data_IF_322245477292
#
_entry.id   IF_322245477292
#
_cell.length_a   1.000
_cell.length_b   1.000
_cell.length_c   1.000
_cell.angle_alpha   90.00
_cell.angle_beta   90.00
_cell.angle_gamma   90.00
#
_symmetry.space_group_name_H-M   'P 1'
#
loop_
_entity.id
_entity.type
_entity.pdbx_description
1 polymer ?
#
# COMPACT_ATOMS: atom_id res chain seq x y z
N UNK A 1 -11.34 14.73 27.26
CA UNK A 1 -12.19 14.56 25.87
C UNK A 1 -12.71 15.66 25.74
N UNK A 2 -13.05 15.50 23.86
CA UNK A 2 -13.14 16.94 23.24
C UNK A 2 -14.28 16.74 23.33
N UNK A 3 -15.43 17.38 23.76
CA UNK A 3 -16.88 17.09 23.64
C UNK A 3 -17.30 17.94 22.05
N UNK A 4 -18.75 17.08 21.86
CA UNK A 4 -19.47 17.59 20.62
C UNK A 4 -19.55 18.82 20.03
N UNK A 5 -19.82 19.89 21.42
CA UNK A 5 -19.60 21.47 21.67
C UNK A 5 -18.68 22.16 20.54
N UNK A 6 -17.31 21.52 21.31
CA UNK A 6 -15.75 22.10 21.11
C UNK A 6 -15.74 21.24 20.04
N UNK A 7 -16.01 20.13 19.53
CA UNK A 7 -15.64 20.01 18.03
C UNK A 7 -16.57 20.67 17.18
N UNK A 8 -17.78 21.02 17.14
CA UNK A 8 -18.56 21.58 15.89
C UNK A 8 -17.87 23.92 16.18
N UNK A 9 -17.30 23.66 17.08
CA UNK A 9 -16.87 24.97 17.15
C UNK A 9 -15.26 24.89 16.14
N UNK A 10 -14.72 23.77 16.67
CA UNK A 10 -13.40 23.43 15.71
C UNK A 10 -13.56 23.37 14.29
N UNK A 11 -14.51 22.84 14.10
CA UNK A 11 -15.36 22.31 12.27
C UNK A 11 -15.64 23.98 11.90
N UNK A 12 -16.01 24.73 12.55
CA UNK A 12 -16.68 26.14 12.26
C UNK A 12 -15.04 27.11 12.28
N UNK A 13 -14.21 27.13 13.19
CA UNK A 13 -13.41 28.03 13.71
C UNK A 13 -11.40 27.29 13.02
N UNK A 14 -11.58 26.23 12.65
CA UNK A 14 -10.58 25.65 12.65
C UNK A 14 -9.22 25.42 13.75
N UNK A 15 -8.78 24.69 13.89
CA UNK A 15 -7.40 24.93 15.21
C UNK A 15 -6.05 24.57 14.90
N UNK A 16 -5.07 25.73 15.24
CA UNK A 16 -4.01 25.47 14.96
C UNK A 16 -3.28 24.47 15.40
N UNK A 17 -2.11 24.14 14.31
CA UNK A 17 -1.39 22.68 14.62
C UNK A 17 -0.51 22.40 15.05
N UNK A 18 -0.61 22.20 16.48
CA UNK A 18 0.48 22.09 17.44
C UNK A 18 1.60 20.99 17.30
N UNK A 19 2.64 20.85 16.75
CA UNK A 19 3.44 20.14 16.15
C UNK A 19 3.50 18.84 18.43
N UNK A 20 3.69 17.67 17.75
CA UNK A 20 3.87 16.41 18.22
C UNK A 20 4.86 15.96 18.14
N UNK A 21 5.96 16.25 18.65
CA UNK A 21 7.31 15.56 18.44
C UNK A 21 7.41 14.13 19.01
N UNK A 22 6.63 13.70 19.69
CA UNK A 22 6.80 12.39 20.08
C UNK A 22 6.01 11.32 19.21
N UNK A 23 5.39 11.86 18.19
CA UNK A 23 4.33 10.93 16.74
C UNK A 23 4.97 11.31 16.15
N UNK A 24 5.04 12.81 15.50
CA UNK A 24 5.19 13.42 14.08
C UNK A 24 6.81 14.18 14.02
N UNK A 25 7.69 14.03 14.99
CA UNK A 25 8.79 14.41 15.07
C UNK A 25 9.54 13.61 14.33
N UNK A 26 10.56 14.13 13.62
CA UNK A 26 11.66 14.57 12.75
C UNK A 26 12.27 13.02 12.85
N UNK A 27 12.53 12.98 13.77
CA UNK A 27 13.23 11.71 14.22
C UNK A 27 12.27 10.20 14.05
N UNK A 28 11.04 10.50 14.69
CA UNK A 28 10.06 9.24 14.65
C UNK A 28 10.16 8.80 13.29
N UNK A 29 9.34 10.04 12.71
CA UNK A 29 9.10 10.09 11.06
C UNK A 29 10.46 9.05 10.68
N UNK A 30 11.86 9.25 10.75
CA UNK A 30 12.63 8.80 10.08
C UNK A 30 13.51 7.76 9.80
N UNK A 31 13.27 7.53 11.71
CA UNK A 31 13.44 6.04 11.97
C UNK A 31 12.33 4.99 11.65
N UNK A 32 10.90 4.94 11.32
CA UNK A 32 10.09 4.28 10.33
C UNK A 32 10.73 4.22 9.26
N UNK A 33 10.72 5.50 8.62
CA UNK A 33 11.04 5.26 7.16
C UNK A 33 12.45 4.67 6.66
N UNK A 34 13.54 4.72 7.71
CA UNK A 34 14.50 4.50 7.52
C UNK A 34 14.51 2.89 7.57
N UNK A 35 13.73 2.46 8.34
CA UNK A 35 13.49 0.78 8.58
C UNK A 35 12.60 0.48 7.44
N UNK A 36 11.62 1.21 7.15
CA UNK A 36 11.02 0.54 6.08
C UNK A 36 11.62 0.71 4.55
N UNK A 37 12.39 1.83 4.50
CA UNK A 37 13.20 1.51 2.65
C UNK A 37 13.98 0.52 3.22
N UNK A 38 14.94 -0.09 4.61
CA UNK A 38 15.94 -0.76 4.46
C UNK A 38 15.26 -2.45 4.46
N UNK A 39 14.45 -2.04 4.73
CA UNK A 39 12.98 -3.47 4.84
C UNK A 39 13.10 -3.86 3.19
N UNK A 40 12.40 -3.03 2.79
CA UNK A 40 12.33 -3.09 0.98
C UNK A 40 13.54 -3.27 0.31
N UNK A 41 14.63 -2.97 0.76
CA UNK A 41 15.57 -2.47 -0.11
C UNK A 41 16.04 -4.07 0.10
N UNK A 42 16.08 -4.66 1.05
CA UNK A 42 16.90 -6.16 1.61
C UNK A 42 15.76 -7.18 1.05
N UNK A 43 14.52 -7.07 0.31
CA UNK A 43 13.61 -7.51 -0.48
C UNK A 43 13.87 -7.60 -1.66
N UNK A 44 13.92 -6.46 -2.43
CA UNK A 44 14.39 -5.55 -3.50
C UNK A 44 15.69 -6.47 -4.27
N UNK A 45 17.02 -6.33 -3.02
CA UNK A 45 18.11 -6.74 -3.26
C UNK A 45 17.67 -8.68 -3.25
N UNK A 46 17.05 -9.22 -2.49
CA UNK A 46 17.00 -10.57 -2.65
C UNK A 46 16.19 -10.80 -3.95
N UNK A 47 15.22 -9.73 -4.60
CA UNK A 47 14.42 -10.31 -5.86
C UNK A 47 15.44 -9.97 -7.27
N UNK A 48 16.25 -9.03 -7.23
CA UNK A 48 17.16 -8.78 -8.04
C UNK A 48 18.45 -9.55 -8.27
N UNK A 49 18.63 -10.06 -7.14
CA UNK A 49 20.16 -11.05 -7.20
C UNK A 49 19.67 -12.73 -7.25
N UNK A 50 18.52 -13.09 -7.52
CA UNK A 50 17.62 -14.22 -7.57
C UNK A 50 17.96 -14.84 -6.14
N UNK A 51 17.94 -14.26 -5.67
CA UNK A 51 18.41 -15.28 -3.78
C UNK A 51 16.62 -16.01 -3.47
N UNK A 52 16.19 -15.93 -4.18
CA UNK A 52 14.48 -16.28 -3.97
C UNK A 52 14.45 -17.91 -4.38
N UNK A 53 13.56 -19.12 -3.68
CA UNK A 53 13.15 -19.47 -4.11
C UNK A 53 12.54 -19.79 -5.31
N UNK A 54 13.24 -20.89 -6.16
CA UNK A 54 12.55 -21.50 -7.69
C UNK A 54 10.63 -21.21 -7.67
N UNK A 55 10.31 -21.73 -6.63
CA UNK A 55 8.39 -21.38 -6.39
C UNK A 55 7.85 -20.41 -6.78
N UNK A 56 8.73 -19.36 -5.81
CA UNK A 56 8.27 -17.77 -6.13
C UNK A 56 8.50 -17.28 -7.24
N UNK A 57 9.10 -17.57 -8.37
CA UNK A 57 9.25 -17.32 -9.73
C UNK A 57 8.92 -17.30 -10.42
N UNK A 58 7.92 -16.97 -10.94
CA UNK A 58 6.45 -17.06 -12.35
C UNK A 58 7.24 -16.92 -13.57
N UNK A 59 6.60 -16.71 -14.61
CA UNK A 59 7.26 -16.69 -16.13
C UNK A 59 7.76 -15.73 -16.34
N UNK A 60 6.34 -14.41 -15.95
CA UNK A 60 6.92 -13.29 -15.72
C UNK A 60 7.88 -12.64 -15.28
N UNK A 61 8.57 -13.34 -13.94
CA UNK A 61 9.63 -12.76 -13.80
C UNK A 61 10.91 -13.36 -14.43
N UNK A 62 10.36 -14.76 -14.75
CA UNK A 62 11.39 -15.43 -15.65
C UNK A 62 11.96 -15.08 -17.06
N UNK A 63 11.12 -14.51 -17.63
CA UNK A 63 10.93 -14.59 -19.44
C UNK A 63 10.98 -12.85 -19.29
N UNK A 64 10.21 -12.31 -18.61
CA UNK A 64 10.43 -10.87 -18.65
C UNK A 64 11.39 -10.34 -17.95
N UNK A 65 11.50 -10.20 -16.34
CA UNK A 65 12.56 -9.53 -15.73
C UNK A 65 13.91 -10.35 -15.62
N UNK A 66 13.99 -11.42 -16.53
CA UNK A 66 15.43 -12.16 -16.45
C UNK A 66 16.27 -12.74 -15.52
N UNK A 67 15.33 -12.95 -14.21
CA UNK A 67 15.52 -13.24 -12.75
C UNK A 67 15.51 -15.29 -13.05
N UNK A 68 17.09 -15.41 -12.08
CA UNK A 68 16.53 -17.25 -12.13
C UNK A 68 17.13 -16.97 -10.52
N UNK A 69 16.88 -18.14 -10.09
CA UNK A 69 17.10 -18.80 -8.84
C UNK A 69 19.08 -18.67 -8.93
N UNK A 70 19.39 -18.40 -8.18
CA UNK A 70 20.71 -18.57 -7.51
C UNK A 70 20.98 -19.07 -6.29
N UNK A 71 19.84 -19.61 -5.46
CA UNK A 71 20.12 -19.87 -4.13
C UNK A 71 21.33 -20.78 -3.96
N UNK A 72 21.31 -22.06 -5.17
CA UNK A 72 21.64 -23.15 -4.76
C UNK A 72 23.66 -22.77 -4.85
N UNK A 73 23.39 -21.90 -6.23
CA UNK A 73 24.81 -21.33 -6.23
C UNK A 73 25.83 -20.43 -5.13
N UNK A 74 25.15 -19.80 -4.36
CA UNK A 74 25.45 -18.94 -3.26
C UNK A 74 24.63 -19.02 -1.74
N UNK A 75 24.59 -20.37 -1.20
CA UNK A 75 23.42 -20.56 -0.33
C UNK A 75 23.59 -20.00 1.15
N UNK A 76 24.46 -19.67 1.60
CA UNK A 76 25.25 -18.59 1.97
C UNK A 76 24.50 -17.18 2.29
N UNK A 77 24.46 -16.52 1.21
CA UNK A 77 24.12 -15.47 0.71
C UNK A 77 22.60 -15.68 1.16
N UNK A 78 21.96 -16.78 0.39
CA UNK A 78 20.30 -16.70 0.61
C UNK A 78 20.14 -16.76 2.09
N UNK A 79 20.22 -17.68 2.95
CA UNK A 79 20.18 -17.69 4.00
C UNK A 79 20.41 -16.66 5.02
N UNK A 80 21.78 -15.64 4.54
CA UNK A 80 21.68 -14.02 5.43
C UNK A 80 20.74 -13.67 5.00
N UNK A 81 20.36 -13.32 3.29
CA UNK A 81 19.30 -12.37 3.52
C UNK A 81 18.00 -12.71 3.93
N UNK A 82 17.50 -13.66 4.19
CA UNK A 82 16.43 -14.53 4.68
C UNK A 82 15.85 -14.17 5.87
N UNK A 83 17.32 -14.51 6.67
CA UNK A 83 17.11 -14.05 8.43
C UNK A 83 17.38 -12.91 8.58
N UNK A 84 18.17 -11.91 7.53
CA UNK A 84 17.76 -10.25 7.45
C UNK A 84 16.45 -9.86 7.60
N UNK A 85 15.96 -10.37 6.14
CA UNK A 85 14.39 -9.83 6.11
C UNK A 85 13.33 -10.85 7.13
N UNK A 86 13.33 -11.64 7.49
CA UNK A 86 12.85 -12.10 8.73
C UNK A 86 12.69 -11.02 10.11
N UNK A 87 14.08 -10.67 10.56
CA UNK A 87 14.21 -9.93 11.39
C UNK A 87 13.65 -8.17 11.12
N UNK A 88 13.89 -7.67 9.88
CA UNK A 88 13.73 -6.46 9.44
C UNK A 88 11.98 -6.39 9.53
N UNK A 89 11.20 -7.93 8.87
CA UNK A 89 9.83 -7.73 8.91
C UNK A 89 8.66 -7.91 10.21
N UNK A 90 9.66 -8.37 11.55
CA UNK A 90 9.43 -8.76 12.67
C UNK A 90 9.08 -7.10 13.42
N UNK A 91 10.36 -6.51 12.92
CA UNK A 91 10.45 -5.12 13.39
C UNK A 91 9.44 -3.97 12.74
N UNK A 92 8.99 -4.38 11.59
CA UNK A 92 7.76 -4.01 10.60
C UNK A 92 6.32 -3.44 11.49
N UNK A 93 5.75 -5.19 11.79
CA UNK A 93 4.81 -5.37 12.75
C UNK A 93 4.81 -4.64 14.07
N UNK A 94 5.98 -5.31 14.55
CA UNK A 94 5.95 -4.49 15.74
C UNK A 94 5.72 -3.10 15.77
N UNK A 95 6.36 -2.10 14.98
CA UNK A 95 6.92 -0.52 15.04
C UNK A 95 5.33 0.05 14.33
N UNK A 96 4.09 -0.79 13.65
CA UNK A 96 3.22 -0.58 13.12
C UNK A 96 1.98 -0.99 14.02
N UNK A 97 2.34 -1.75 14.57
CA UNK A 97 1.44 -1.68 15.78
C UNK A 97 1.16 -0.72 16.78
N UNK A 98 2.48 -0.57 17.05
CA UNK A 98 2.63 0.99 18.23
C UNK A 98 2.68 2.18 17.76
N UNK A 99 2.75 2.30 16.47
CA UNK A 99 2.00 3.86 16.23
C UNK A 99 0.95 3.58 15.82
N UNK A 100 0.01 3.24 15.58
CA UNK A 100 -1.06 2.84 15.75
C UNK A 100 -2.05 3.08 17.04
N UNK A 101 -1.00 2.75 18.07
CA UNK A 101 -1.70 1.87 19.23
C UNK A 101 -1.81 3.56 19.78
N UNK A 102 -0.09 4.52 19.59
CA UNK A 102 0.15 5.62 19.76
C UNK A 102 -1.17 6.50 19.23
N UNK A 103 -1.34 6.36 18.09
CA UNK A 103 -2.42 6.88 17.35
C UNK A 103 -4.09 6.58 18.17
N UNK A 104 -4.38 6.04 18.54
CA UNK A 104 -5.69 5.64 19.20
C UNK A 104 -5.88 6.28 20.62
N UNK A 105 -4.83 6.51 21.11
CA UNK A 105 -4.30 6.62 22.28
C UNK A 105 -4.58 8.22 22.18
N UNK A 106 -3.45 8.52 21.73
CA UNK A 106 -3.84 10.26 21.45
C UNK A 106 -5.07 10.75 20.38
N UNK A 107 -5.88 9.77 19.97
CA UNK A 107 -6.93 10.40 19.51
C UNK A 107 -8.24 10.39 20.77
N UNK A 108 -8.30 9.30 21.20
CA UNK A 108 -9.40 9.10 22.65
C UNK A 108 -8.51 10.42 23.38
N UNK A 109 -7.64 10.86 24.18
CA UNK A 109 -7.14 12.08 24.47
C UNK A 109 -7.81 13.77 23.56
N UNK A 110 -8.20 13.79 22.73
CA UNK A 110 -8.21 14.54 21.93
C UNK A 110 -7.38 15.77 21.36
N UNK A 111 -6.21 14.71 21.95
CA UNK A 111 -4.56 15.84 21.64
C UNK A 111 -3.95 15.14 20.19
N UNK A 112 -4.72 14.57 19.41
CA UNK A 112 -4.24 14.05 18.13
C UNK A 112 -5.16 15.06 16.71
N UNK A 113 -3.88 15.66 16.74
CA UNK A 113 -4.68 16.32 15.33
C UNK A 113 -5.12 15.69 13.88
N UNK A 114 -5.52 16.30 13.03
CA UNK A 114 -5.86 15.38 11.82
C UNK A 114 -4.36 15.50 11.18
N UNK A 115 -3.69 16.30 11.13
CA UNK A 115 -2.56 16.09 10.63
C UNK A 115 -1.34 15.10 11.15
N UNK A 116 -1.44 14.68 12.67
CA UNK A 116 -0.72 13.54 13.23
C UNK A 116 -1.39 12.82 13.13
N UNK A 117 -2.40 12.40 12.75
CA UNK A 117 -3.47 11.15 12.90
C UNK A 117 -2.88 10.74 11.16
N UNK A 118 -3.17 11.31 10.37
CA UNK A 118 -2.58 11.01 9.01
C UNK A 118 -1.54 10.39 9.02
N UNK A 119 -0.45 10.93 9.55
CA UNK A 119 0.99 10.61 9.78
C UNK A 119 1.25 9.32 10.66
N UNK A 120 0.77 8.83 11.45
CA UNK A 120 0.65 7.96 12.01
C UNK A 120 0.09 5.94 11.02
N UNK A 121 -1.22 6.75 10.34
CA UNK A 121 -1.81 6.31 9.71
C UNK A 121 -1.30 5.53 8.44
N UNK A 122 -0.47 6.63 7.97
CA UNK A 122 0.80 6.61 6.84
C UNK A 122 1.97 5.23 7.24
N UNK A 123 2.28 5.46 8.17
CA UNK A 123 3.42 4.80 8.88
C UNK A 123 2.99 3.30 8.91
N UNK A 124 2.19 3.30 9.48
CA UNK A 124 1.32 2.24 9.87
C UNK A 124 0.75 1.28 8.59
N UNK A 125 0.62 2.04 7.55
CA UNK A 125 0.30 0.90 6.82
C UNK A 125 1.30 0.65 5.56
N UNK A 126 3.14 1.78 5.52
CA UNK A 126 3.87 1.48 4.47
C UNK A 126 4.50 0.16 5.79
N UNK A 127 4.54 0.20 7.00
CA UNK A 127 4.98 -0.67 7.98
C UNK A 127 4.42 -2.41 7.16
N UNK A 128 2.74 -1.89 7.05
CA UNK A 128 2.19 -3.20 6.72
C UNK A 128 2.86 -3.37 5.23
N UNK A 129 2.56 -2.40 4.40
CA UNK A 129 3.03 -3.05 3.33
C UNK A 129 4.81 -3.39 2.78
N UNK A 130 5.55 -2.97 3.70
CA UNK A 130 6.90 -3.69 3.67
C UNK A 130 6.76 -4.81 4.27
N UNK A 131 6.22 -5.09 5.35
CA UNK A 131 5.95 -6.46 5.93
C UNK A 131 5.66 -7.37 5.09
N UNK A 132 4.28 -7.21 4.29
CA UNK A 132 3.39 -8.04 3.45
C UNK A 132 4.61 -8.52 2.17
N UNK A 133 5.14 -7.89 1.73
CA UNK A 133 6.42 -8.25 0.83
C UNK A 133 7.35 -9.03 1.51
N UNK A 134 7.64 -8.63 2.68
CA UNK A 134 8.39 -9.72 3.02
C UNK A 134 8.44 -11.16 3.76
N UNK A 135 6.47 -11.33 3.45
CA UNK A 135 5.90 -12.61 3.75
C UNK A 135 5.79 -13.34 2.49
N UNK A 136 6.09 -12.73 2.09
CA UNK A 136 5.66 -13.31 0.36
C UNK A 136 6.96 -13.77 -0.05
N UNK A 137 8.28 -13.16 0.28
CA UNK A 137 9.75 -13.91 0.10
C UNK A 137 9.68 -14.99 1.09
N UNK A 138 9.24 -14.86 2.48
CA UNK A 138 9.73 -15.88 3.47
C UNK A 138 8.76 -16.93 3.01
N UNK A 139 7.56 -17.11 2.84
CA UNK A 139 6.56 -18.22 2.12
C UNK A 139 7.09 -19.79 2.06
N UNK A 140 7.89 -19.88 1.48
CA UNK A 140 8.69 -21.44 1.81
C UNK A 140 9.13 -21.87 2.87
N UNK A 141 9.67 -20.59 3.54
CA UNK A 141 10.72 -21.30 4.87
C UNK A 141 9.28 -21.08 5.84
N UNK A 142 8.39 -20.17 6.09
CA UNK A 142 7.53 -20.16 6.72
C UNK A 142 6.12 -21.21 6.50
N UNK A 143 6.05 -22.50 5.83
CA UNK A 143 5.61 -23.18 5.28
C UNK A 143 5.92 -24.55 6.28
N UNK A 144 7.13 -24.47 6.42
CA UNK A 144 7.98 -25.47 6.62
C UNK A 144 7.99 -25.10 8.83
N UNK A 145 7.81 -23.95 8.76
CA UNK A 145 7.90 -23.46 10.12
C UNK A 145 6.67 -22.82 10.66
N UNK A 146 5.27 -23.61 11.18
CA UNK A 146 3.97 -23.28 11.24
C UNK A 146 4.03 -22.11 12.17
N UNK A 147 4.65 -22.56 13.34
CA UNK A 147 4.60 -21.38 14.24
C UNK A 147 5.01 -20.18 14.57
N UNK A 148 6.67 -19.90 13.90
CA UNK A 148 6.75 -18.94 13.12
C UNK A 148 5.88 -17.82 12.35
N UNK A 149 5.05 -18.47 11.21
CA UNK A 149 3.91 -18.11 10.46
C UNK A 149 2.76 -17.88 11.35
N UNK A 150 2.12 -18.29 12.40
CA UNK A 150 1.15 -18.44 12.93
C UNK A 150 1.42 -16.63 13.74
N UNK A 151 2.41 -16.73 14.48
CA UNK A 151 2.53 -15.11 15.19
C UNK A 151 2.93 -13.76 14.37
N UNK A 152 3.61 -14.35 13.03
CA UNK A 152 3.38 -12.95 12.11
C UNK A 152 1.74 -13.27 11.63
N UNK A 153 1.37 -14.06 10.92
CA UNK A 153 -0.31 -13.56 10.69
C UNK A 153 -1.01 -12.85 11.45
N UNK A 154 -0.89 -13.76 13.43
CA UNK A 154 -1.93 -12.52 14.25
C UNK A 154 -1.23 -11.12 14.57
N UNK A 155 0.11 -10.58 14.15
CA UNK A 155 0.26 -9.47 14.31
C UNK A 155 -0.30 -8.51 13.05
N UNK A 156 0.56 -9.19 12.21
CA UNK A 156 -0.58 -8.92 10.60
C UNK A 156 -2.31 -8.57 11.07
N UNK A 157 -2.95 -10.13 11.30
CA UNK A 157 -4.75 -9.60 11.18
C UNK A 157 -4.57 -8.56 12.42
N UNK A 158 -4.03 -8.42 13.60
CA UNK A 158 -4.04 -6.97 14.50
C UNK A 158 -3.76 -5.96 14.11
N UNK A 159 -2.83 -5.79 13.26
CA UNK A 159 -2.86 -4.17 12.75
C UNK A 159 -3.40 -3.80 11.17
N UNK A 160 -4.00 -4.78 10.63
CA UNK A 160 -5.23 -4.94 9.60
C UNK A 160 -6.45 -4.00 10.64
N UNK A 161 -7.24 -5.03 11.46
CA UNK A 161 -8.05 -4.66 11.98
C UNK A 161 -7.68 -3.25 12.57
N UNK A 162 -6.61 -2.98 13.16
CA UNK A 162 -6.04 -1.43 13.79
C UNK A 162 -6.62 -0.48 12.35
N UNK A 163 -6.21 -0.66 10.87
CA UNK A 163 -5.76 0.12 9.75
C UNK A 163 -7.44 0.08 10.00
N UNK A 164 -8.13 -0.91 9.44
CA UNK A 164 -9.62 -0.36 9.11
C UNK A 164 -10.23 0.25 9.94
N UNK A 165 -10.04 0.19 11.30
CA UNK A 165 -10.58 0.95 12.68
C UNK A 165 -9.85 2.50 12.04
N UNK A 166 -8.82 2.85 12.24
CA UNK A 166 -8.54 4.05 12.40
C UNK A 166 -8.47 4.85 10.88
N UNK A 167 -8.98 4.05 9.64
CA UNK A 167 -9.41 4.91 8.45
C UNK A 167 -10.46 5.50 8.80
N UNK A 168 -11.50 4.78 9.59
CA UNK A 168 -13.21 5.60 10.62
C UNK A 168 -13.15 6.72 9.96
N UNK A 169 -12.28 7.68 11.05
CA UNK A 169 -12.25 9.44 10.73
C UNK A 169 -11.96 9.96 9.12
N UNK A 170 -11.16 9.32 8.26
CA UNK A 170 -11.08 9.76 6.94
C UNK A 170 -12.15 9.48 6.25
N UNK A 171 -13.49 8.76 6.27
CA UNK A 171 -14.36 8.56 5.53
C UNK A 171 -15.36 10.06 5.74
N UNK A 172 -15.27 11.01 6.71
CA UNK A 172 -15.98 11.96 6.61
C UNK A 172 -15.22 12.35 5.51
N UNK A 173 -16.24 13.69 4.35
CA UNK A 173 -15.76 13.97 3.28
C UNK A 173 -15.18 15.42 3.89
N UNK A 174 -15.11 16.11 5.34
CA UNK A 174 -14.90 17.22 5.61
C UNK A 174 -13.37 17.02 6.27
N UNK A 175 -12.56 15.34 5.91
CA UNK A 175 -11.22 15.60 6.81
C UNK A 175 -10.04 15.93 6.10
N UNK A 176 -9.68 17.14 6.84
CA UNK A 176 -8.37 17.90 6.18
C UNK A 176 -8.56 19.16 5.62
N UNK A 177 -10.36 19.21 4.87
CA UNK A 177 -10.68 19.84 3.90
C UNK A 177 -11.46 21.66 4.85
N UNK A 178 -12.14 21.23 5.71
CA UNK A 178 -12.73 21.97 6.30
C UNK A 178 -12.06 23.47 7.06
N UNK A 179 -12.09 24.18 6.80
CA UNK A 179 -12.28 26.01 7.11
C UNK A 179 -11.74 26.65 6.14
N UNK A 180 -12.25 27.50 5.74
CA UNK A 180 -11.88 28.68 4.82
C UNK A 180 -12.59 29.79 5.38
N UNK A 181 -12.19 30.71 5.78
CA UNK A 181 -12.33 32.12 5.81
C UNK A 181 -11.05 32.76 5.36
N UNK A 182 -10.73 33.34 4.20
CA UNK A 182 -9.83 34.20 3.29
C UNK A 182 -8.86 34.44 4.95
N UNK A 183 -7.64 33.93 4.08
CA UNK A 183 -6.18 33.32 5.16
C UNK A 183 -5.84 34.74 5.85
N UNK A 184 -5.79 35.33 6.75
CA UNK A 184 -5.68 36.42 7.37
C UNK A 184 -4.30 36.53 7.29
N UNK A 185 -3.90 37.46 6.24
CA UNK A 185 -2.45 37.74 5.29
C UNK A 185 -1.57 38.72 6.56
N UNK A 186 -2.26 38.99 7.97
CA UNK A 186 -1.66 39.53 8.86
C UNK A 186 -1.05 38.78 10.28
N UNK A 187 -1.43 37.47 9.90
CA UNK A 187 -1.01 36.08 10.98
C UNK A 187 -0.04 35.63 10.21
N UNK A 188 0.93 35.26 10.73
CA UNK A 188 2.23 34.15 10.74
C UNK A 188 1.54 32.97 10.25
N UNK A 189 2.23 32.33 9.40
CA UNK A 189 1.25 30.55 8.89
C UNK A 189 1.25 29.92 9.95
N UNK A 190 2.31 29.97 10.72
CA UNK A 190 2.81 28.90 12.16
C UNK A 190 0.89 29.35 13.28
N UNK A 191 0.78 30.28 12.67
CA UNK A 191 -0.33 30.37 14.16
C UNK A 191 -2.14 30.57 13.31
N UNK A 192 -2.07 30.24 11.66
CA UNK A 192 -3.50 30.24 11.01
C UNK A 192 -4.09 28.86 11.50
N UNK A 193 -5.39 29.24 11.71
CA UNK A 193 -5.91 27.61 12.22
C UNK A 193 -6.60 27.21 10.71
N UNK A 194 -6.37 25.82 10.75
CA UNK A 194 -6.48 25.25 9.58
C UNK A 194 -7.51 23.81 10.09
N UNK A 195 -7.88 23.11 8.58
CA UNK A 195 -8.39 22.20 9.26
C UNK A 195 -8.02 20.85 9.82
N UNK A 196 -6.49 21.19 9.29
CA UNK A 196 -5.18 19.44 9.90
C UNK A 196 -5.02 19.54 10.98
N UNK A 197 -5.65 20.89 11.34
CA UNK A 197 -4.74 21.12 13.41
C UNK A 197 -6.07 20.77 13.85
N UNK A 198 -7.19 21.02 13.45
CA UNK A 198 -8.62 19.64 14.18
C UNK A 198 -8.47 18.84 14.64
N UNK A 199 -9.06 18.22 16.08
CA UNK A 199 -8.58 17.23 16.91
C UNK A 199 -9.10 16.03 15.71
N UNK A 200 -8.63 15.07 15.84
CA UNK A 200 -9.40 13.86 14.61
C UNK A 200 -9.85 13.46 15.13
N UNK A 201 -10.27 13.02 16.76
CA UNK A 201 -11.92 12.60 17.25
C UNK A 201 -12.63 12.87 16.66
N UNK A 202 -12.94 14.33 16.24
CA UNK A 202 -13.82 15.35 15.73
C UNK A 202 -14.59 14.13 14.64
N UNK A 203 -14.01 13.88 14.00
CA UNK A 203 -14.27 13.00 12.64
C UNK A 203 -14.69 11.71 12.90
N UNK A 204 -14.68 10.80 14.22
CA UNK A 204 -15.04 9.95 14.53
C UNK A 204 -16.84 9.39 14.56
N UNK A 205 -16.97 8.92 13.22
CA UNK A 205 -18.24 7.92 13.48
C UNK A 205 -19.45 9.02 13.00
N UNK A 206 -18.76 10.30 12.92
CA UNK A 206 -19.58 11.47 12.09
C UNK A 206 -19.35 11.81 10.28
N UNK A 207 -19.87 11.87 10.38
CA UNK A 207 -20.54 12.68 8.86
C UNK A 207 -20.81 13.84 8.47
N UNK A 208 -20.24 14.95 8.34
CA UNK A 208 -20.49 16.26 8.45
C UNK A 208 -21.11 16.69 7.10
N UNK A 209 -21.86 17.68 7.03
CA UNK A 209 -22.43 17.94 5.50
C UNK A 209 -22.38 17.59 4.11
N UNK A 210 -21.30 16.75 3.62
CA UNK A 210 -21.48 16.85 2.38
C UNK A 210 -21.38 14.91 1.90
N UNK A 211 -21.98 14.07 2.92
CA UNK A 211 -21.37 12.79 2.64
C UNK A 211 -20.18 12.06 2.91
N UNK A 212 -20.10 11.19 2.56
CA UNK A 212 -19.00 10.36 2.28
C UNK A 212 -17.81 10.74 1.50
N UNK A 213 -16.53 10.47 1.79
CA UNK A 213 -15.47 10.73 1.12
C UNK A 213 -15.35 9.55 0.01
N UNK A 214 -15.95 9.98 -1.43
CA UNK A 214 -15.57 8.82 -2.62
C UNK A 214 -14.42 7.74 -2.75
N UNK A 215 -13.33 8.59 -2.23
CA UNK A 215 -12.16 8.11 -2.10
C UNK A 215 -12.02 6.69 -1.19
N UNK A 216 -12.37 6.78 0.22
CA UNK A 216 -12.89 6.10 0.95
C UNK A 216 -12.68 4.74 0.67
N UNK A 217 -14.14 4.56 -0.01
CA UNK A 217 -14.62 2.99 -0.23
C UNK A 217 -13.86 2.08 -1.10
N UNK A 218 -13.03 3.29 -1.83
CA UNK A 218 -12.12 2.16 -2.69
C UNK A 218 -10.68 2.33 -2.19
N UNK A 219 -10.18 3.16 -1.06
CA UNK A 219 -9.27 2.69 0.03
C UNK A 219 -9.19 1.54 0.95
N UNK A 220 -10.58 1.47 1.73
CA UNK A 220 -11.08 0.12 2.14
C UNK A 220 -10.78 -0.88 1.46
N UNK A 221 -11.19 -1.03 -0.11
CA UNK A 221 -11.73 -2.60 -1.36
C UNK A 221 -10.58 -2.41 -1.18
N UNK A 222 -9.25 -1.70 -1.50
CA UNK A 222 -7.95 -2.16 -1.72
C UNK A 222 -7.25 -2.71 -0.88
N UNK A 223 -7.65 -2.13 0.27
CA UNK A 223 -6.78 -2.72 1.78
C UNK A 223 -7.26 -4.13 1.54
N UNK A 224 -8.41 -4.27 1.77
CA UNK A 224 -9.39 -5.48 2.46
C UNK A 224 -8.45 -6.82 1.13
N UNK A 225 -9.17 -6.21 0.21
CA UNK A 225 -8.10 -7.40 -1.11
C UNK A 225 -7.45 -7.76 -1.08
N UNK A 226 -6.15 -6.79 -0.98
CA UNK A 226 -4.95 -6.96 -0.64
C UNK A 226 -4.55 -7.35 0.47
N UNK A 227 -4.95 -7.49 1.94
CA UNK A 227 -4.47 -8.03 2.50
C UNK A 227 -5.15 -9.53 2.35
N UNK A 228 -6.28 -9.74 1.88
CA UNK A 228 -7.18 -11.01 1.60
C UNK A 228 -6.51 -11.95 0.72
N UNK A 229 -5.95 -11.62 -0.69
CA UNK A 229 -4.98 -11.71 -1.21
C UNK A 229 -3.89 -12.29 -0.59
N UNK A 230 -2.63 -11.32 -0.22
CA UNK A 230 -1.44 -11.74 0.09
C UNK A 230 -1.27 -12.85 1.37
N UNK A 231 -2.62 -13.03 2.43
CA UNK A 231 -2.53 -13.97 3.64
C UNK A 231 -2.97 -14.75 3.50
N UNK A 232 -3.63 -15.14 1.73
CA UNK A 232 -4.59 -16.22 1.52
C UNK A 232 -3.30 -16.98 0.66
N UNK A 233 -2.17 -16.31 0.09
CA UNK A 233 -1.09 -16.79 -0.50
C UNK A 233 -0.05 -17.53 -0.27
N UNK A 234 0.01 -17.21 1.08
CA UNK A 234 1.10 -17.65 2.23
C UNK A 234 0.84 -19.17 2.70
N UNK A 235 -0.68 -19.44 2.10
CA UNK A 235 -0.94 -21.40 2.78
C UNK A 235 -1.33 -21.64 1.21
N UNK A 236 -0.90 -23.06 1.29
CA UNK A 236 -0.95 -23.86 0.72
C UNK A 236 -2.07 -24.37 -0.37
N UNK A 237 -3.28 -24.32 0.62
CA UNK A 237 -4.86 -24.60 0.46
C UNK A 237 -5.45 -23.68 -0.51
N UNK A 238 -5.38 -22.35 0.16
CA UNK A 238 -6.11 -21.04 -1.11
C UNK A 238 -5.74 -21.53 -2.04
N UNK A 239 -4.30 -21.74 -2.13
CA UNK A 239 -3.44 -21.30 -3.68
C UNK A 239 -4.15 -22.60 -4.32
N UNK A 240 -3.98 -23.81 -3.86
CA UNK A 240 -4.45 -25.32 -4.50
C UNK A 240 -5.77 -24.75 -4.88
N UNK A 241 -6.92 -24.21 -4.12
CA UNK A 241 -8.20 -23.86 -4.67
C UNK A 241 -8.19 -22.64 -5.75
N UNK A 242 -7.59 -22.08 -5.58
CA UNK A 242 -7.56 -20.77 -6.55
C UNK A 242 -7.25 -21.09 -7.83
N UNK A 243 -6.16 -22.23 -8.07
CA UNK A 243 -5.34 -22.47 -8.83
C UNK A 243 -6.77 -23.73 -9.51
N UNK A 244 -6.81 -24.70 -8.38
CA UNK A 244 -8.01 -25.58 -9.21
C UNK A 244 -9.44 -24.88 -9.96
N UNK A 245 -9.97 -23.79 -8.96
CA UNK A 245 -11.47 -23.42 -9.29
C UNK A 245 -11.19 -22.10 -10.21
N UNK A 246 -10.36 -21.47 -10.34
CA UNK A 246 -10.12 -19.88 -11.29
C UNK A 246 -9.20 -20.29 -11.89
N UNK A 247 -7.86 -21.07 -12.19
CA UNK A 247 -6.80 -20.29 -12.78
C UNK A 247 -7.30 -21.33 -14.25
N UNK A 248 -6.72 -23.17 -13.66
CA UNK A 248 -7.13 -23.93 -14.32
C UNK A 248 -8.36 -24.16 -15.40
N UNK A 249 -9.40 -23.64 -14.73
CA UNK A 249 -10.50 -23.80 -16.25
C UNK A 249 -10.71 -22.63 -17.08
N UNK A 250 -10.05 -21.02 -16.19
CA UNK A 250 -9.63 -20.05 -17.75
C UNK A 250 -8.44 -20.80 -18.07
N UNK A 251 -7.63 -21.35 -17.83
CA UNK A 251 -6.54 -21.02 -18.57
C UNK A 251 -6.92 -22.59 -20.05
N UNK A 252 -7.78 -23.55 -19.64
CA UNK A 252 -8.35 -24.49 -20.26
C UNK A 252 -9.46 -23.87 -21.16
N UNK A 253 -10.35 -22.73 -20.74
CA UNK A 253 -11.08 -22.38 -21.56
C UNK A 253 -10.39 -21.51 -22.41
N UNK A 254 -9.53 -20.73 -22.29
CA UNK A 254 -8.35 -20.17 -23.13
C UNK A 254 -8.04 -20.80 -24.19
N UNK A 255 -7.36 -21.47 -23.77
CA UNK A 255 -6.29 -22.68 -24.70
C UNK A 255 -7.74 -23.22 -25.79
N UNK A 256 -9.15 -23.47 -24.98
CA UNK A 256 -9.88 -24.80 -26.15
C UNK A 256 -10.37 -23.61 -27.06
N UNK A 257 -10.86 -22.24 -26.69
CA UNK A 257 -11.02 -20.98 -27.64
C UNK A 257 -9.81 -20.97 -28.40
N UNK A 258 -8.66 -20.61 -28.50
CA UNK A 258 -7.89 -20.35 -29.22
C UNK A 258 -7.31 -21.91 -30.34
N UNK A 259 -7.51 -22.87 -29.53
CA UNK A 259 -7.25 -24.14 -30.50
C UNK A 259 -8.58 -24.79 -31.89
N UNK A 260 -9.51 -23.86 -30.96
CA UNK A 260 -10.64 -24.07 -32.07
C UNK A 260 -10.93 -23.20 -33.27
N UNK A 261 -10.54 -22.12 -33.09
CA UNK A 261 -9.78 -21.01 -34.23
C UNK A 261 -8.53 -21.03 -34.85
N UNK A 262 -7.80 -21.63 -34.57
CA UNK A 262 -6.24 -22.35 -35.34
C UNK A 262 -6.71 -23.78 -36.08
N UNK A 263 -7.45 -24.62 -34.94
CA UNK A 263 -7.66 -25.67 -36.45
C UNK A 263 -8.50 -25.82 -37.88
N UNK A 264 -9.67 -24.61 -37.28
CA UNK A 264 -10.25 -23.81 -38.33
C UNK A 264 -9.34 -23.57 -39.59
N UNK A 265 -8.53 -22.71 -39.17
CA UNK A 265 -7.57 -22.14 -40.20
C UNK A 265 -6.71 -23.06 -40.85
N UNK A 266 -6.33 -23.81 -40.21
CA UNK A 266 -5.40 -25.04 -40.71
C UNK A 266 -6.35 -25.75 -41.26
N UNK A 267 -7.88 -25.98 -41.50
CA UNK A 267 -8.40 -26.84 -42.17
C UNK A 267 -9.10 -26.17 -43.86
N UNK A 268 -9.25 -24.60 -43.33
CA UNK A 268 -9.90 -24.02 -44.69
C UNK A 268 -9.44 -23.14 -45.09
N UNK A 269 -8.17 -23.16 -44.84
CA UNK A 269 -7.37 -22.11 -45.41
C UNK A 269 -7.72 -20.27 -45.37
N UNK A 270 -9.32 -20.05 -44.72
CA UNK A 270 -9.68 -19.18 -44.36
C UNK A 270 -9.32 -17.78 -44.24
N UNK A 271 -8.70 -16.63 -44.44
CA UNK A 271 -8.08 -15.77 -43.74
C UNK A 271 -8.71 -14.70 -42.45
N UNK A 272 -10.22 -15.11 -42.68
CA UNK A 272 -10.77 -14.58 -41.75
C UNK A 272 -11.09 -15.43 -40.42
N UNK A 273 -10.73 -16.78 -40.42
CA UNK A 273 -10.55 -17.59 -39.21
C UNK A 273 -8.66 -17.17 -38.61
N UNK A 274 -7.67 -16.87 -39.57
CA UNK A 274 -6.84 -16.05 -39.28
C UNK A 274 -6.73 -14.65 -38.14
N UNK A 275 -7.51 -13.70 -39.03
CA UNK A 275 -7.55 -12.64 -38.16
C UNK A 275 -8.78 -12.59 -36.98
N UNK A 276 -9.15 -13.62 -36.73
CA UNK A 276 -10.98 -14.00 -35.63
C UNK A 276 -9.39 -14.36 -34.58
N UNK A 277 -8.70 -15.59 -34.70
CA UNK A 277 -7.30 -16.11 -34.27
C UNK A 277 -6.20 -14.88 -33.77
N UNK A 278 -5.92 -14.08 -34.14
CA UNK A 278 -5.11 -12.93 -33.94
C UNK A 278 -5.63 -11.80 -33.19
N UNK A 279 -7.81 -11.27 -33.43
CA UNK A 279 -8.23 -11.09 -32.24
C UNK A 279 -8.28 -11.42 -31.11
N UNK A 280 -8.44 -13.00 -30.63
CA UNK A 280 -8.78 -13.45 -29.94
C UNK A 280 -7.42 -13.09 -28.95
N UNK A 281 -6.33 -13.43 -29.35
CA UNK A 281 -4.62 -13.67 -29.12
C UNK A 281 -4.37 -12.06 -28.25
N UNK A 282 -5.40 -10.51 -29.53
CA UNK A 282 -4.69 -9.49 -28.33
C UNK A 282 -5.48 -9.32 -27.67
N UNK A 283 -6.79 -9.77 -27.28
CA UNK A 283 -7.70 -9.97 -25.84
C UNK A 283 -7.03 -10.76 -24.97
N UNK A 284 -6.65 -12.29 -25.13
CA UNK A 284 -6.29 -12.96 -24.00
C UNK A 284 -4.96 -13.22 -23.75
N UNK A 285 -4.01 -12.12 -24.35
CA UNK A 285 -2.78 -12.55 -23.83
C UNK A 285 -2.28 -11.41 -23.13
N UNK A 286 -2.90 -10.09 -23.08
CA UNK A 286 -2.80 -9.20 -21.73
C UNK A 286 -3.75 -9.69 -20.63
N UNK A 287 -5.18 -10.49 -20.86
CA UNK A 287 -5.68 -10.87 -19.62
C UNK A 287 -4.84 -11.85 -19.05
N UNK A 288 -3.99 -13.09 -19.71
CA UNK A 288 -3.22 -14.17 -19.21
C UNK A 288 -1.57 -13.22 -18.53
N UNK A 289 -1.27 -12.24 -19.41
CA UNK A 289 -0.04 -11.25 -18.86
C UNK A 289 -0.50 -10.47 -17.64
N UNK A 290 -1.79 -10.05 -17.36
CA UNK A 290 -2.10 -9.28 -16.37
C UNK A 290 -2.29 -10.65 -15.16
N UNK A 291 -2.83 -11.40 -15.00
CA UNK A 291 -2.67 -12.94 -13.92
C UNK A 291 -1.42 -13.11 -13.41
N UNK A 292 -0.97 -13.60 -14.69
CA UNK A 292 0.78 -13.41 -14.59
C UNK A 292 1.62 -12.83 -13.66
N UNK A 293 1.28 -11.77 -14.01
CA UNK A 293 1.92 -10.24 -13.29
C UNK A 293 1.33 -10.14 -11.69
N UNK A 294 -0.10 -9.85 -11.71
CA UNK A 294 -0.68 -10.03 -10.43
C UNK A 294 -0.34 -11.53 -9.13
N UNK A 295 -0.15 -12.52 -9.93
CA UNK A 295 0.32 -13.18 -9.12
C UNK A 295 1.82 -13.50 -8.77
N UNK A 296 2.75 -12.43 -9.81
CA UNK A 296 4.16 -12.19 -9.63
C UNK A 296 4.94 -11.58 -8.14
N UNK A 297 6.09 -12.03 -7.66
CA UNK A 297 6.38 -11.94 -6.71
C UNK A 297 6.82 -10.13 -7.28
N UNK A 298 6.84 -9.65 -8.32
CA UNK A 298 7.45 -8.65 -8.76
C UNK A 298 5.96 -7.04 -8.75
N UNK A 299 4.52 -8.03 -8.81
CA UNK A 299 3.55 -7.23 -8.57
C UNK A 299 3.35 -6.87 -7.16
N UNK A 300 3.50 -7.29 -6.40
CA UNK A 300 3.82 -6.79 -4.84
C UNK A 300 4.92 -5.93 -4.48
N UNK A 301 6.31 -6.09 -5.13
CA UNK A 301 7.05 -5.11 -5.00
C UNK A 301 6.90 -4.11 -5.61
N UNK A 302 6.07 -3.86 -6.70
CA UNK A 302 5.61 -2.72 -7.44
C UNK A 302 4.78 -2.03 -6.79
N UNK A 303 3.22 -2.79 -6.18
CA UNK A 303 2.60 -2.05 -5.02
C UNK A 303 3.54 -1.35 -4.02
N UNK A 304 4.24 -2.17 -3.36
CA UNK A 304 5.10 -1.22 -2.19
C UNK A 304 5.73 -0.36 -2.66
N UNK A 305 6.45 -0.54 -4.30
CA UNK A 305 7.03 0.82 -4.32
C UNK A 305 6.19 2.04 -4.97
N UNK A 306 5.37 2.23 -5.49
CA UNK A 306 4.43 2.66 -5.54
C UNK A 306 3.98 3.67 -4.32
N UNK A 307 3.30 2.97 -3.33
CA UNK A 307 3.15 3.48 -2.14
C UNK A 307 4.70 3.68 -1.17
N UNK A 308 5.76 4.13 -2.00
CA UNK A 308 6.73 4.41 -1.14
C UNK A 308 7.03 6.00 -2.17
N UNK A 309 6.67 6.01 -3.40
CA UNK A 309 7.35 7.12 -4.07
C UNK A 309 6.03 8.02 -3.96
N UNK A 310 7.03 9.22 -3.75
CA UNK A 310 6.24 10.63 -3.36
C UNK A 310 5.89 10.94 -5.06
N UNK A 311 5.12 11.02 -5.39
CA UNK A 311 3.98 11.69 -5.99
C UNK A 311 4.25 13.05 -6.13
N UNK A 312 5.39 13.23 -7.12
CA UNK A 312 5.15 14.77 -7.31
C UNK A 312 3.75 15.39 -8.56
N UNK A 313 2.81 16.03 -7.79
CA UNK A 313 1.93 16.20 -8.90
C UNK A 313 1.84 17.72 -9.46
N UNK A 314 2.83 17.95 -10.36
CA UNK A 314 2.75 18.93 -11.64
C UNK A 314 1.70 19.36 -12.57
N UNK A 315 0.48 19.65 -11.33
CA UNK A 315 -0.57 20.36 -11.78
C UNK A 315 -1.05 21.81 -10.59
N UNK A 316 -0.47 22.66 -11.03
CA UNK A 316 -0.57 24.46 -10.76
C UNK A 316 -0.86 24.37 -9.18
N UNK A 317 0.12 25.17 -8.72
CA UNK A 317 0.61 26.14 -8.33
C UNK A 317 1.88 26.41 -7.93
N UNK A 318 2.68 27.70 -8.73
CA UNK A 318 3.67 28.36 -8.63
C UNK A 318 4.61 27.40 -8.13
N UNK A 319 5.93 28.29 -9.35
CA UNK A 319 7.34 28.28 -9.09
C UNK A 319 7.79 28.49 -8.01
N UNK A 320 8.59 27.62 -7.67
CA UNK A 320 9.29 27.89 -6.48
C UNK A 320 10.83 27.64 -7.54
N UNK A 321 11.84 28.41 -7.46
CA UNK A 321 13.15 27.88 -7.98
C UNK A 321 13.87 27.02 -7.33
N UNK A 322 14.72 25.97 -7.53
CA UNK A 322 15.56 25.02 -7.43
C UNK A 322 16.50 25.46 -6.70
N UNK A 323 16.37 25.83 -4.89
CA UNK A 323 17.58 25.61 -4.75
C UNK A 323 17.17 25.41 -2.90
N UNK A 324 17.94 24.06 -3.04
CA UNK A 324 18.26 23.44 -1.95
C UNK A 324 17.10 22.71 -1.41
N UNK A 325 16.11 22.32 -1.99
CA UNK A 325 14.76 20.86 -1.55
C UNK A 325 15.83 20.05 -1.03
N UNK A 326 16.24 20.33 0.20
CA UNK A 326 16.38 18.19 0.74
C UNK A 326 15.07 17.91 1.30
N UNK A 327 14.78 16.32 0.71
CA UNK A 327 13.85 15.46 1.06
C UNK A 327 12.84 16.04 2.29
N UNK A 328 13.66 16.40 3.63
CA UNK A 328 13.05 16.89 3.92
C UNK A 328 12.12 18.26 4.42
N UNK A 329 12.13 19.27 3.55
CA UNK A 329 11.43 19.76 3.10
C UNK A 329 10.02 19.66 2.86
N UNK A 330 10.05 18.66 1.64
CA UNK A 330 9.05 18.35 1.37
C UNK A 330 7.83 17.38 2.39
N UNK A 331 8.29 16.94 3.40
CA UNK A 331 7.47 16.64 4.21
C UNK A 331 7.19 17.73 5.31
N UNK A 332 7.82 18.21 5.62
CA UNK A 332 7.29 19.88 6.52
C UNK A 332 6.37 20.92 5.93
N UNK A 333 6.80 21.20 5.15
CA UNK A 333 6.02 22.45 4.58
C UNK A 333 5.01 22.28 3.70
N UNK A 334 4.41 22.13 2.62
CA UNK A 334 3.33 21.23 1.74
C UNK A 334 2.41 20.29 2.34
N UNK A 335 1.37 21.01 2.10
CA UNK A 335 0.07 20.48 3.09
C UNK A 335 -0.37 19.05 2.61
N UNK A 336 -0.05 18.05 3.48
CA UNK A 336 -0.83 16.68 3.12
C UNK A 336 -1.91 16.44 2.55
N UNK A 337 -2.51 17.39 1.81
CA UNK A 337 -3.63 16.75 0.75
C UNK A 337 -2.94 16.31 -0.78
N UNK A 338 -1.62 16.96 -1.21
CA UNK A 338 -0.95 16.06 -2.37
C UNK A 338 -0.98 14.37 -1.59
N UNK A 339 -1.18 14.12 -0.33
CA UNK A 339 -0.67 12.62 -0.60
C UNK A 339 -1.99 12.03 -0.41
N UNK A 340 -3.26 12.59 -0.42
CA UNK A 340 -4.21 12.81 -0.86
C UNK A 340 -4.33 11.99 -2.17
N UNK A 341 -3.90 13.15 -2.65
CA UNK A 341 -4.17 12.32 -4.24
C UNK A 341 -3.02 11.42 -5.02
N UNK A 342 -2.15 11.18 -4.17
CA UNK A 342 -1.54 10.25 -4.25
C UNK A 342 -2.07 8.99 -4.10
N UNK A 343 -3.00 8.87 -3.31
CA UNK A 343 -3.61 7.76 -2.73
C UNK A 343 -4.72 7.07 -3.58
N UNK A 344 -5.63 8.35 -4.75
CA UNK A 344 -6.35 7.98 -5.52
C UNK A 344 -6.17 8.05 -6.70
N UNK A 345 -5.18 8.82 -7.28
CA UNK A 345 -4.07 8.84 -8.72
C UNK A 345 -3.64 7.49 -8.74
N UNK A 346 -2.73 7.07 -7.67
CA UNK A 346 -2.61 5.32 -7.94
C UNK A 346 -2.99 4.54 -7.97
N UNK A 347 -4.42 4.72 -7.97
CA UNK A 347 -5.26 3.85 -8.09
C UNK A 347 -6.34 4.24 -9.54
N UNK A 348 -6.64 5.36 -9.93
CA UNK A 348 -7.17 5.99 -10.79
C UNK A 348 -6.25 5.80 -12.37
N UNK A 349 -4.97 4.68 -12.06
CA UNK A 349 -4.43 4.49 -13.38
C UNK A 349 -4.12 2.98 -13.62
N UNK A 350 -5.48 2.28 -13.50
CA UNK A 350 -5.50 0.69 -13.26
C UNK A 350 -7.28 0.80 -13.42
#
# INVERSE_FOLDING_TARGET
>A
MVTTQECLRYLQTGAVTKGDADISGKGVILAFLISAYVSFAAVLVAYVTGMLEDELLTTVDRKIMRIKSRKDKHPRIHETIQHIVLLLSDQQIVTGIAIMAAGFVGLRGGQMSVYHYQIVLYLAWLSSSVHLSALTLLRPFLNKHQGLRAWRLLGMIVLFFMLIVGLVPTVSYDWGTIYSPEADTSLPDTIQPTGWGIPAICFWGKTYGDGFNDDAPIGYLILIFSYVWKMGDLFVSPRNLYNRTIRRPLENFIAKTLSVFARRYMQDGNALWLWCFRGLLVIWIPLVAFMEAMASFSASLWLSALGLAPYQNTHGYDKVEPSKATFLNLFADKQPGALLQIMVQSQSLW
#
